data_IF_210075720618
#
_entry.id   IF_210075720618
#
_cell.length_a   1.000
_cell.length_b   1.000
_cell.length_c   1.000
_cell.angle_alpha   90.00
_cell.angle_beta   90.00
_cell.angle_gamma   90.00
#
_symmetry.space_group_name_H-M   'P 1'
#
loop_
_entity.id
_entity.type
_entity.pdbx_description
1 polymer ?
#
# COMPACT_ATOMS: atom_id res chain seq x y z
N UNK A 1 63.09 -3.38 9.58
CA UNK A 1 61.84 -3.55 8.64
C UNK A 1 60.48 -4.57 9.02
N UNK A 2 60.55 -5.63 9.90
CA UNK A 2 59.48 -6.77 10.27
C UNK A 2 58.57 -6.04 11.30
N UNK A 3 58.99 -5.05 12.14
CA UNK A 3 57.76 -4.17 13.18
C UNK A 3 57.39 -3.30 12.62
N UNK A 4 57.85 -2.54 11.86
CA UNK A 4 56.88 -1.39 11.15
C UNK A 4 55.86 -1.91 10.28
N UNK A 5 56.35 -3.03 9.52
CA UNK A 5 55.18 -4.25 8.51
C UNK A 5 54.28 -4.61 8.91
N UNK A 6 54.31 -5.17 10.63
CA UNK A 6 52.93 -5.17 10.84
C UNK A 6 52.43 -4.52 11.87
N UNK A 7 52.75 -3.28 12.18
CA UNK A 7 51.82 -2.21 12.35
C UNK A 7 51.40 -1.76 11.38
N UNK A 8 51.99 -1.52 9.71
CA UNK A 8 50.89 -1.17 8.82
C UNK A 8 49.83 -2.05 8.20
N UNK A 9 50.26 -3.52 8.46
CA UNK A 9 49.05 -4.43 8.41
C UNK A 9 47.97 -4.04 9.73
N UNK A 10 48.51 -3.91 10.49
CA UNK A 10 47.60 -3.50 11.89
C UNK A 10 46.21 -2.40 11.85
N UNK A 11 47.05 -1.46 10.95
CA UNK A 11 46.36 -0.11 10.80
C UNK A 11 45.67 -0.38 9.48
N UNK A 12 46.08 -1.31 8.24
CA UNK A 12 45.39 -1.49 6.79
C UNK A 12 43.77 -1.96 7.55
N UNK A 13 43.98 -3.28 8.41
CA UNK A 13 42.69 -4.04 9.09
C UNK A 13 41.90 -3.55 10.22
N UNK A 14 42.46 -2.35 11.15
CA UNK A 14 41.72 -1.52 11.51
C UNK A 14 40.70 -0.68 10.48
N UNK A 15 41.14 0.00 9.53
CA UNK A 15 40.64 0.81 8.68
C UNK A 15 39.56 -0.37 8.03
N UNK A 16 39.85 -1.04 7.25
CA UNK A 16 39.06 -2.41 6.87
C UNK A 16 37.62 -2.66 7.93
N UNK A 17 37.70 -3.12 8.93
CA UNK A 17 37.30 -2.99 10.07
C UNK A 17 35.95 -2.20 9.86
N UNK A 18 36.73 -1.09 10.21
CA UNK A 18 35.99 0.50 10.50
C UNK A 18 35.08 0.99 9.07
N UNK A 19 35.41 0.58 8.01
CA UNK A 19 34.90 0.67 7.14
C UNK A 19 33.53 -0.51 6.64
N UNK A 20 33.64 -1.58 7.34
CA UNK A 20 32.96 -2.53 7.48
C UNK A 20 31.69 -2.25 8.03
N UNK A 21 32.21 -1.51 9.34
CA UNK A 21 31.12 -1.10 10.03
C UNK A 21 30.10 0.16 10.20
N UNK A 22 31.39 0.99 9.33
CA UNK A 22 30.08 2.38 8.85
C UNK A 22 29.58 2.09 7.90
N UNK A 23 29.69 0.84 6.61
CA UNK A 23 28.95 0.57 5.86
C UNK A 23 27.62 -0.07 6.13
N UNK A 24 28.00 -1.07 7.27
CA UNK A 24 26.73 -1.68 7.94
C UNK A 24 25.93 -0.61 8.46
N UNK A 25 26.16 0.67 9.40
CA UNK A 25 25.20 1.28 9.96
C UNK A 25 24.64 1.89 8.66
N UNK A 26 25.32 2.26 7.81
CA UNK A 26 24.78 2.85 6.93
C UNK A 26 23.67 2.18 6.12
N UNK A 27 24.07 1.08 5.99
CA UNK A 27 23.14 0.37 5.32
C UNK A 27 21.69 -0.51 6.17
N UNK A 28 21.73 0.12 7.68
CA UNK A 28 20.60 -0.06 8.32
C UNK A 28 19.98 1.58 8.70
N UNK A 29 20.60 2.39 8.09
CA UNK A 29 20.34 3.86 8.64
C UNK A 29 19.29 4.03 7.02
N UNK A 30 19.80 4.13 5.94
CA UNK A 30 18.86 3.63 4.74
C UNK A 30 17.60 2.76 4.88
N UNK A 31 18.16 1.24 5.10
CA UNK A 31 16.86 1.01 5.35
C UNK A 31 15.29 1.53 5.96
N UNK A 32 16.10 1.89 7.34
CA UNK A 32 14.92 2.06 7.82
C UNK A 32 13.98 4.36 6.97
N UNK A 33 15.17 4.57 6.49
CA UNK A 33 14.69 6.01 5.58
C UNK A 33 13.58 5.46 4.67
N UNK A 34 14.63 4.69 3.79
CA UNK A 34 13.45 3.91 2.37
C UNK A 34 12.28 3.20 3.36
N UNK A 35 12.16 2.67 3.87
CA UNK A 35 10.62 2.09 4.88
C UNK A 35 9.94 3.49 4.78
N UNK A 36 10.15 4.46 5.72
CA UNK A 36 9.45 5.31 5.95
C UNK A 36 9.54 6.36 5.02
N UNK A 37 9.84 6.46 3.60
CA UNK A 37 9.71 7.28 2.18
C UNK A 37 8.57 6.40 1.76
N UNK A 38 8.72 4.98 1.47
CA UNK A 38 7.93 4.34 1.19
C UNK A 38 6.57 4.30 1.73
N UNK A 39 6.52 4.44 3.17
CA UNK A 39 5.06 4.34 3.85
C UNK A 39 4.33 6.09 3.56
N UNK A 40 5.14 7.18 3.58
CA UNK A 40 4.92 8.28 3.16
C UNK A 40 4.01 8.18 1.66
N UNK A 41 4.46 7.84 0.70
CA UNK A 41 3.94 7.70 -0.12
C UNK A 41 2.61 6.85 -0.43
N UNK A 42 2.91 5.95 0.28
CA UNK A 42 1.49 4.84 0.38
C UNK A 42 0.61 5.69 0.89
N UNK A 43 0.65 6.42 2.16
CA UNK A 43 -0.19 6.95 3.07
C UNK A 43 -0.86 8.18 1.64
N UNK A 44 -0.24 8.85 0.83
CA UNK A 44 -0.52 9.96 0.26
C UNK A 44 -1.03 9.64 -0.97
N UNK A 45 -0.76 8.15 -1.48
CA UNK A 45 -1.68 7.64 -2.79
C UNK A 45 -3.19 7.52 -1.90
N UNK A 46 -2.82 6.72 -1.39
CA UNK A 46 -4.66 6.33 0.07
C UNK A 46 -5.55 7.55 0.09
N UNK A 47 -4.73 8.11 0.37
CA UNK A 47 -5.18 9.73 0.61
C UNK A 47 -5.76 10.43 -0.22
N UNK A 48 -4.87 10.75 -1.72
CA UNK A 48 -5.75 11.32 -3.05
C UNK A 48 -6.63 10.69 -3.52
N UNK A 49 -6.64 9.44 -3.06
CA UNK A 49 -7.82 8.30 -3.58
C UNK A 49 -8.74 8.66 -3.13
N UNK A 50 -8.89 8.28 -1.86
CA UNK A 50 -10.37 8.98 -1.24
C UNK A 50 -10.43 10.60 -1.04
N UNK A 51 -10.04 11.18 -2.13
CA UNK A 51 -10.06 12.43 -2.18
C UNK A 51 -10.75 12.66 -3.59
N UNK A 52 -10.90 11.71 -4.63
CA UNK A 52 -11.24 11.38 -5.66
C UNK A 52 -13.06 10.99 -5.59
N UNK A 53 -13.05 10.31 -4.92
CA UNK A 53 -14.52 9.66 -4.37
C UNK A 53 -15.60 10.66 -3.76
N UNK A 54 -16.32 10.46 -4.57
CA UNK A 54 -18.08 11.30 -4.46
C UNK A 54 -18.59 9.80 -3.47
N UNK A 55 -18.72 10.04 -1.70
CA UNK A 55 -19.39 8.89 -0.99
C UNK A 55 -20.29 8.35 -1.32
N UNK A 56 -21.15 9.61 -2.02
CA UNK A 56 -22.88 8.80 -1.77
C UNK A 56 -22.87 8.38 -3.33
N UNK A 57 -22.62 8.32 -4.73
CA UNK A 57 -22.25 7.91 -5.60
C UNK A 57 -20.98 6.69 -5.44
N UNK A 58 -20.15 6.71 -4.69
CA UNK A 58 -19.45 5.14 -4.12
C UNK A 58 -20.48 4.40 -3.55
N UNK A 59 -21.51 4.82 -2.56
CA UNK A 59 -22.13 4.13 -1.97
C UNK A 59 -23.15 3.39 -2.53
N UNK A 60 -23.85 3.88 -3.59
CA UNK A 60 -24.60 3.22 -4.82
C UNK A 60 -23.89 2.51 -5.48
N UNK A 61 -22.78 2.88 -5.97
CA UNK A 61 -21.97 1.58 -7.21
C UNK A 61 -21.37 0.77 -6.05
N UNK A 62 -21.67 0.92 -5.13
CA UNK A 62 -20.81 -0.16 -3.89
C UNK A 62 -22.28 -1.72 -3.67
N UNK A 63 -23.19 -1.24 -4.05
CA UNK A 63 -24.40 -1.58 -3.75
C UNK A 63 -25.25 -2.31 -5.18
N UNK A 64 -25.35 -1.34 -6.29
CA UNK A 64 -25.42 -1.79 -7.58
C UNK A 64 -24.63 -2.56 -8.26
N UNK A 65 -23.08 -2.46 -8.29
CA UNK A 65 -21.96 -3.36 -8.89
C UNK A 65 -22.35 -3.74 -10.52
N UNK A 66 -23.04 -2.25 -10.84
CA UNK A 66 -23.06 -2.43 -12.38
C UNK A 66 -21.34 -0.98 -13.05
N UNK A 67 -20.77 -2.47 -13.84
CA UNK A 67 -19.74 -1.80 -14.75
C UNK A 67 -20.01 -1.25 -15.52
N UNK A 68 -21.46 -0.91 -15.94
CA UNK A 68 -21.38 0.09 -17.12
C UNK A 68 -22.42 1.48 -16.69
N UNK A 69 -22.09 1.35 -14.69
CA UNK A 69 -22.47 2.85 -14.40
C UNK A 69 -21.63 4.14 -14.79
N UNK A 70 -22.06 5.50 -15.34
CA UNK A 70 -21.15 6.32 -15.93
C UNK A 70 -19.84 6.64 -14.44
N UNK A 71 -20.77 6.93 -13.23
CA UNK A 71 -19.67 7.67 -12.29
C UNK A 71 -18.30 6.05 -12.00
N UNK A 72 -18.34 4.99 -12.29
CA UNK A 72 -17.78 3.26 -12.00
C UNK A 72 -16.80 3.52 -13.13
N UNK A 73 -16.97 4.55 -14.61
CA UNK A 73 -16.01 4.86 -15.43
C UNK A 73 -15.03 6.20 -15.58
N UNK A 74 -15.98 7.40 -14.88
CA UNK A 74 -14.73 8.26 -14.20
C UNK A 74 -14.27 7.86 -13.33
N UNK A 75 -14.75 6.84 -12.09
CA UNK A 75 -13.97 7.01 -11.14
C UNK A 75 -12.36 5.81 -11.17
N UNK A 76 -12.50 4.78 -12.12
CA UNK A 76 -12.02 4.10 -12.47
C UNK A 76 -10.91 4.61 -13.49
N UNK A 77 -11.03 5.80 -14.36
CA UNK A 77 -10.27 6.28 -15.04
C UNK A 77 -9.45 7.15 -14.07
N UNK A 78 -9.67 8.08 -12.94
CA UNK A 78 -9.14 8.54 -12.34
C UNK A 78 -8.44 7.44 -10.79
N UNK A 79 -8.58 6.54 -10.92
CA UNK A 79 -7.69 5.97 -9.93
C UNK A 79 -6.33 5.32 -11.15
N UNK A 80 -6.59 4.95 -12.14
CA UNK A 80 -5.82 4.47 -13.38
C UNK A 80 -5.26 5.69 -13.35
N UNK A 81 -5.28 7.02 -13.71
CA UNK A 81 -4.23 8.19 -12.82
C UNK A 81 -3.51 8.44 -12.07
N UNK A 82 -4.16 7.60 -11.25
CA UNK A 82 -3.12 7.98 -10.07
C UNK A 82 -2.60 6.74 -9.60
N UNK A 83 -3.16 5.47 -9.94
CA UNK A 83 -1.84 4.30 -10.35
C UNK A 83 -0.56 4.37 -10.95
N UNK A 84 -0.94 5.16 -12.10
CA UNK A 84 -0.29 5.44 -13.03
C UNK A 84 1.10 6.12 -12.47
N UNK A 85 0.64 7.33 -12.30
CA UNK A 85 1.51 8.36 -11.96
C UNK A 85 2.49 7.92 -10.52
N UNK A 86 1.91 6.83 -9.13
CA UNK A 86 2.65 6.76 -8.08
C UNK A 86 3.23 5.21 -8.27
N UNK A 87 2.93 4.55 -9.72
CA UNK A 87 3.52 3.33 -9.82
C UNK A 87 3.43 2.00 -8.69
N UNK A 88 2.18 2.21 -7.83
CA UNK A 88 2.09 1.14 -6.89
C UNK A 88 2.05 -0.27 -7.14
N UNK A 89 2.42 -0.95 -6.66
CA UNK A 89 1.49 -2.73 -6.88
C UNK A 89 0.16 -3.04 -7.07
N UNK A 90 -0.48 -2.23 -6.02
CA UNK A 90 -1.98 -2.46 -6.56
C UNK A 90 -2.38 -1.37 -6.11
N UNK A 91 -3.54 -1.04 -6.60
CA UNK A 91 -4.49 0.13 -5.60
C UNK A 91 -5.72 0.15 -6.23
N UNK A 92 -6.39 0.37 -5.10
CA UNK A 92 -7.60 -0.26 -5.22
C UNK A 92 -9.23 0.11 -4.49
N UNK A 93 -10.27 0.08 -3.93
CA UNK A 93 -11.51 0.25 -3.29
C UNK A 93 -11.76 -1.21 -2.67
N UNK A 94 -12.26 -1.35 -1.92
CA UNK A 94 -12.70 -2.63 -0.66
C UNK A 94 -13.87 -2.14 -0.12
N UNK A 95 -15.03 -2.80 -0.51
CA UNK A 95 -16.07 -2.78 0.75
C UNK A 95 -16.32 -3.88 1.48
N UNK A 96 -16.53 -4.39 2.87
CA UNK A 96 -17.13 -5.44 3.68
C UNK A 96 -18.30 -5.55 3.84
N UNK A 97 -18.56 -6.68 3.52
CA UNK A 97 -19.82 -7.48 3.55
C UNK A 97 -20.35 -8.17 5.19
N UNK A 98 -21.40 -8.17 5.81
CA UNK A 98 -21.59 -8.58 7.52
C UNK A 98 -21.07 -10.00 7.32
N UNK A 99 -20.74 -10.78 6.75
CA UNK A 99 -20.44 -12.04 6.89
C UNK A 99 -18.39 -11.75 6.51
N UNK A 100 -17.95 -10.56 6.50
CA UNK A 100 -16.51 -10.77 6.67
C UNK A 100 -15.99 -10.65 5.09
N UNK A 101 -16.72 -10.95 3.99
CA UNK A 101 -16.45 -11.44 2.78
C UNK A 101 -15.92 -9.44 2.04
N UNK A 102 -15.14 -9.42 1.38
CA UNK A 102 -14.17 -8.02 0.51
C UNK A 102 -14.22 -8.54 -0.49
N UNK A 103 -15.36 -7.11 -0.81
CA UNK A 103 -15.48 -7.01 -1.95
C UNK A 103 -14.75 -5.45 -3.34
N UNK A 104 -14.14 -5.85 -3.91
CA UNK A 104 -13.48 -4.36 -4.76
C UNK A 104 -14.75 -3.71 -5.74
N UNK A 105 -14.58 -2.95 -5.59
CA UNK A 105 -15.57 -1.51 -5.67
C UNK A 105 -14.87 -1.19 -7.59
N UNK A 106 -13.95 -0.71 -7.03
CA UNK A 106 -12.98 -0.50 -8.33
C UNK A 106 -11.40 -0.20 -8.00
N UNK A 107 -10.89 -1.10 -8.94
CA UNK A 107 -9.03 -0.68 -9.39
C UNK A 107 -8.78 -0.47 -10.24
N UNK A 108 -7.82 0.58 -9.89
CA UNK A 108 -7.19 1.04 -10.32
C UNK A 108 -5.94 0.70 -11.80
N UNK A 109 -5.52 -0.56 -11.82
CA UNK A 109 -4.95 -1.06 -13.26
C UNK A 109 -5.30 -0.55 -14.63
N UNK A 110 -4.79 -1.57 -15.21
CA UNK A 110 -5.64 -1.37 -16.89
C UNK A 110 -6.02 -2.40 -16.54
N UNK A 111 -7.77 -2.57 -17.27
CA UNK A 111 -8.72 -3.38 -17.04
C UNK A 111 -8.44 -4.76 -17.76
N UNK A 112 -7.50 -4.68 -18.53
CA UNK A 112 -6.65 -6.27 -19.32
C UNK A 112 -5.64 -6.47 -18.80
N UNK A 113 -5.06 -5.80 -17.62
CA UNK A 113 -4.11 -6.23 -16.79
C UNK A 113 -4.43 -8.17 -15.89
N UNK A 114 -3.23 -8.77 -15.78
CA UNK A 114 -3.58 -10.15 -15.56
C UNK A 114 -4.12 -9.60 -14.00
N UNK A 115 -3.93 -9.27 -13.02
CA UNK A 115 -3.81 -8.92 -11.57
C UNK A 115 -4.89 -8.27 -11.33
N UNK A 116 -6.14 -7.12 -12.45
CA UNK A 116 -7.02 -6.75 -12.46
C UNK A 116 -8.20 -7.02 -11.78
N UNK A 117 -8.91 -6.63 -10.45
CA UNK A 117 -9.89 -7.24 -10.07
C UNK A 117 -11.09 -6.24 -10.93
N UNK A 118 -12.31 -7.28 -10.98
CA UNK A 118 -13.64 -6.33 -11.77
C UNK A 118 -14.40 -6.28 -10.29
N UNK A 119 -15.49 -4.84 -10.86
CA UNK A 119 -16.28 -4.55 -9.82
C UNK A 119 -17.34 -6.05 -9.53
N UNK A 120 -17.13 -5.93 -7.94
CA UNK A 120 -17.56 -6.78 -7.27
C UNK A 120 -17.26 -8.49 -6.97
N UNK A 121 -15.95 -8.62 -7.53
CA UNK A 121 -14.80 -9.60 -7.51
C UNK A 121 -14.97 -9.62 -6.10
N UNK A 122 -15.28 -10.44 -5.17
CA UNK A 122 -15.24 -11.49 -4.13
C UNK A 122 -13.51 -11.35 -3.30
N UNK A 123 -13.50 -11.34 -2.60
CA UNK A 123 -12.10 -11.78 -1.61
C UNK A 123 -12.23 -11.59 -0.23
N UNK A 124 -11.33 -13.00 0.58
CA UNK A 124 -11.57 -13.55 2.20
C UNK A 124 -10.51 -12.60 2.72
N UNK A 125 -11.65 -12.07 3.74
CA UNK A 125 -10.72 -11.14 4.85
C UNK A 125 -9.28 -11.29 5.14
N UNK A 126 -9.04 -13.41 5.52
CA UNK A 126 -7.95 -13.90 5.68
C UNK A 126 -7.25 -13.32 5.18
N UNK A 127 -7.15 -13.37 3.85
CA UNK A 127 -5.81 -13.22 3.10
C UNK A 127 -5.08 -11.55 3.16
N UNK A 128 -5.87 -10.85 4.13
CA UNK A 128 -5.40 -9.33 4.19
C UNK A 128 -4.34 -9.09 5.67
N UNK A 129 -3.54 -8.82 6.13
CA UNK A 129 -3.25 -8.12 7.46
C UNK A 129 -4.22 -7.61 7.96
N UNK A 130 -4.09 -7.54 9.87
CA UNK A 130 -5.46 -7.44 10.58
C UNK A 130 -5.28 -6.08 10.64
N UNK A 131 -4.89 -5.25 10.13
CA UNK A 131 -4.40 -3.86 10.14
C UNK A 131 -5.13 -3.72 9.42
N UNK A 132 -5.71 -4.27 8.20
CA UNK A 132 -6.82 -3.31 7.40
C UNK A 132 -8.21 -3.14 8.39
N UNK A 133 -8.19 -3.62 9.18
CA UNK A 133 -9.57 -3.61 9.90
C UNK A 133 -9.52 -2.51 10.62
N UNK A 134 -8.55 -1.74 11.18
CA UNK A 134 -8.41 -0.40 11.64
C UNK A 134 -8.78 0.57 10.70
N UNK A 135 -8.68 0.37 9.10
CA UNK A 135 -8.83 0.89 8.03
C UNK A 135 -10.60 1.08 8.35
N UNK A 136 -11.49 -0.04 8.32
CA UNK A 136 -13.05 -0.85 8.69
C UNK A 136 -12.94 -0.30 9.96
N UNK A 137 -12.46 0.61 10.90
CA UNK A 137 -12.64 0.96 11.82
C UNK A 137 -12.85 2.59 11.72
N UNK A 138 -12.30 2.96 11.01
CA UNK A 138 -12.26 4.48 10.46
C UNK A 138 -10.71 5.16 10.84
N UNK A 139 -10.12 4.56 10.56
CA UNK A 139 -8.54 4.99 11.09
C UNK A 139 -7.93 4.62 10.16
N UNK A 140 -6.87 5.49 9.51
CA UNK A 140 -6.29 5.19 8.60
C UNK A 140 -5.25 4.76 8.82
N UNK A 141 -4.22 3.84 8.48
CA UNK A 141 -3.11 2.69 8.87
C UNK A 141 -2.06 3.04 7.27
N UNK A 142 -0.99 2.40 7.74
CA UNK A 142 0.00 2.37 6.90
C UNK A 142 1.07 0.97 7.17
N UNK A 143 1.12 -0.40 7.14
CA UNK A 143 1.73 -1.32 7.53
C UNK A 143 3.67 -1.03 7.51
N UNK A 144 4.01 -1.86 8.51
CA UNK A 144 5.26 -2.01 7.70
C UNK A 144 5.79 -2.83 6.38
N UNK A 145 6.64 -3.44 5.95
CA UNK A 145 6.62 -4.19 5.38
C UNK A 145 6.55 -5.83 5.61
N UNK A 146 5.20 -6.08 5.17
CA UNK A 146 4.49 -7.80 5.97
C UNK A 146 4.74 -8.50 4.36
N UNK A 147 4.45 -10.01 5.09
CA UNK A 147 4.63 -11.04 4.07
C UNK A 147 3.25 -11.90 4.10
N UNK A 148 2.79 -11.10 2.54
CA UNK A 148 1.27 -12.32 2.49
C UNK A 148 1.87 -13.65 1.40
N UNK A 149 1.10 -14.48 2.34
CA UNK A 149 0.79 -15.46 1.35
C UNK A 149 0.80 -15.49 0.00
N UNK A 150 -0.36 -14.81 -0.25
CA UNK A 150 -0.72 -14.52 -1.51
C UNK A 150 -0.20 -13.38 -2.54
N UNK A 151 0.44 -12.28 -1.84
CA UNK A 151 0.98 -11.27 -2.64
C UNK A 151 2.23 -10.97 -2.14
N UNK A 152 2.61 -11.60 -1.82
CA UNK A 152 4.51 -11.46 -1.62
C UNK A 152 4.66 -10.49 -0.07
N UNK A 153 5.96 -10.09 -0.31
CA UNK A 153 6.32 -8.71 0.70
C UNK A 153 5.81 -7.26 0.54
N UNK A 154 4.76 -7.04 1.14
CA UNK A 154 4.09 -5.48 0.72
C UNK A 154 4.15 -4.75 2.29
N UNK A 155 4.31 -3.30 1.64
CA UNK A 155 3.83 -2.73 2.82
C UNK A 155 2.66 -1.70 2.03
N UNK A 156 1.84 -1.54 2.52
CA UNK A 156 0.25 -1.02 2.45
C UNK A 156 -0.02 0.03 3.32
N UNK A 157 -0.81 0.90 2.20
CA UNK A 157 -1.81 1.85 3.35
C UNK A 157 -2.98 1.41 2.64
N UNK A 158 -3.89 1.80 4.11
CA UNK A 158 -5.58 2.08 4.24
C UNK A 158 -5.81 3.09 4.68
N UNK A 159 -6.63 3.62 3.98
CA UNK A 159 -7.86 5.22 4.21
C UNK A 159 -9.12 4.72 4.37
N UNK A 160 -9.78 4.79 5.11
CA UNK A 160 -11.47 4.89 5.19
C UNK A 160 -12.07 5.72 4.04
N UNK A 161 -12.95 5.10 3.45
CA UNK A 161 -13.86 5.87 2.37
C UNK A 161 -15.40 6.41 3.80
N UNK A 162 -15.23 7.65 4.17
CA UNK A 162 -16.75 8.16 5.03
C UNK A 162 -17.55 8.77 4.38
N UNK A 163 -18.72 7.89 4.26
CA UNK A 163 -20.26 8.69 4.27
C UNK A 163 -19.96 10.24 5.13
N UNK A 164 -21.05 10.75 4.36
CA UNK A 164 -21.36 11.84 4.95
C UNK A 164 -21.85 12.14 5.96
N UNK A 165 -22.54 10.79 7.21
CA UNK A 165 -22.98 10.36 8.44
C UNK A 165 -21.94 9.97 9.04
N UNK A 166 -20.52 10.13 8.52
CA UNK A 166 -19.00 9.64 9.45
C UNK A 166 -19.48 8.41 9.46
N UNK A 167 -19.80 7.70 8.41
CA UNK A 167 -19.79 6.09 8.93
C UNK A 167 -18.98 5.43 7.79
N UNK A 168 -17.93 5.14 8.28
CA UNK A 168 -16.88 3.71 7.05
C UNK A 168 -17.97 3.47 5.56
N UNK A 169 -17.70 3.33 4.82
CA UNK A 169 -18.91 2.49 3.47
C UNK A 169 -17.25 1.72 2.37
N UNK A 170 -16.10 2.25 2.89
CA UNK A 170 -15.57 1.21 2.15
C UNK A 170 -14.02 1.45 2.49
N UNK A 171 -12.80 0.87 2.08
CA UNK A 171 -11.09 1.81 2.10
C UNK A 171 -10.73 1.69 0.95
N UNK A 172 -9.95 3.07 0.97
CA UNK A 172 -8.72 2.58 -0.83
C UNK A 172 -7.51 1.91 0.21
N UNK A 173 -6.98 0.85 -0.99
CA UNK A 173 -5.83 0.51 -0.29
C UNK A 173 -4.96 0.52 -1.50
N UNK A 174 -3.84 0.52 -1.30
CA UNK A 174 -2.00 0.55 -2.00
C UNK A 174 -1.14 -0.34 -1.62
#
# INVERSE_FOLDING_TARGET
MKFFTKIQISVVLACFILSGVLLFISALYMYNVMEKQFQDVASNIVKAGVQIIDPEKFLELSQSLTETHPYYQELQSEFNILYNSFNPKYLYTLVKTEDNTLKYIVDGMDTNADDFSAIGTEDSLDNYEPELLVAFQGKPIVTKVLKSEQWGELLSAYMPIMSKNNTVIGVVGC
#
